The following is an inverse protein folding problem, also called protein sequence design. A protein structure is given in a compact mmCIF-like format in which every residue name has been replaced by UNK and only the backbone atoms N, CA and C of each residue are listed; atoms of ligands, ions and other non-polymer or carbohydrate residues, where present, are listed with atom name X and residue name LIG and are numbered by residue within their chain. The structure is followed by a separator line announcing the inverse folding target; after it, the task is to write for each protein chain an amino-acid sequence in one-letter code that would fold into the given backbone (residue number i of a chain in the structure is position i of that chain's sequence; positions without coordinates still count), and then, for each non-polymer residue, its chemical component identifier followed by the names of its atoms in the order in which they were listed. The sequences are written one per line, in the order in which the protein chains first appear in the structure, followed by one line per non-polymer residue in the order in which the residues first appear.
data_IF_044535102127
#
_entry.id   IF_044535102127
#
_cell.length_a   1.000
_cell.length_b   1.000
_cell.length_c   1.000
_cell.angle_alpha   90.00
_cell.angle_beta   90.00
_cell.angle_gamma   90.00
#
_symmetry.space_group_name_H-M   'P 1'
#
loop_
_entity.id
_entity.type
_entity.pdbx_description
1 polymer ?
#
# COMPACT_ATOMS: atom_id res chain seq x y z
N UNK A 1 -21.84 7.00 13.22
CA UNK A 1 -22.75 6.82 12.34
C UNK A 1 -23.10 7.72 11.64
N UNK A 2 -23.01 9.56 12.59
CA UNK A 2 -23.47 10.75 11.78
C UNK A 2 -22.79 11.01 10.42
N UNK A 3 -21.63 10.66 10.19
CA UNK A 3 -20.98 10.70 8.86
C UNK A 3 -21.42 10.10 7.88
N UNK A 4 -22.09 8.64 7.98
CA UNK A 4 -22.42 7.81 7.61
C UNK A 4 -24.22 8.14 6.99
N UNK A 5 -24.86 8.31 8.13
CA UNK A 5 -26.32 9.07 7.96
C UNK A 5 -25.96 10.11 6.75
N UNK A 6 -25.23 10.96 6.74
CA UNK A 6 -24.94 12.39 6.16
C UNK A 6 -24.26 12.05 4.93
N UNK A 7 -24.08 10.84 4.34
CA UNK A 7 -23.70 10.34 3.36
C UNK A 7 -21.79 11.27 3.11
N UNK A 8 -21.54 11.33 3.82
CA UNK A 8 -19.75 11.76 3.90
C UNK A 8 -19.32 10.60 4.18
N UNK A 9 -19.06 9.54 3.39
CA UNK A 9 -18.20 8.82 3.00
C UNK A 9 -16.52 8.78 3.56
N UNK A 10 -15.95 9.92 3.16
CA UNK A 10 -14.66 10.26 3.34
C UNK A 10 -14.30 10.51 4.54
N UNK A 11 -15.13 11.82 5.14
CA UNK A 11 -14.80 11.95 6.32
C UNK A 11 -14.90 10.54 7.39
N UNK A 12 -16.16 10.12 7.02
CA UNK A 12 -16.40 8.76 7.72
C UNK A 12 -15.06 7.52 7.30
N UNK A 13 -14.50 7.82 6.37
CA UNK A 13 -13.09 6.53 6.51
C UNK A 13 -12.05 7.56 7.06
N UNK A 14 -11.90 9.10 6.79
CA UNK A 14 -10.74 9.62 7.48
C UNK A 14 -10.53 9.04 9.29
N UNK A 15 -12.13 8.87 9.51
CA UNK A 15 -12.41 8.42 11.22
C UNK A 15 -12.02 7.41 11.60
N UNK A 16 -12.44 6.89 10.53
CA UNK A 16 -12.14 5.01 10.37
C UNK A 16 -10.65 4.75 10.38
N UNK A 17 -9.52 5.25 9.52
CA UNK A 17 -7.95 4.82 8.82
C UNK A 17 -7.25 5.61 9.96
N UNK A 18 -7.88 6.70 10.25
CA UNK A 18 -6.58 8.06 11.02
C UNK A 18 -7.25 8.20 12.55
N UNK A 19 -8.46 8.08 12.86
CA UNK A 19 -8.76 8.21 14.15
C UNK A 19 -8.98 7.30 15.33
N UNK A 20 -9.95 6.27 14.98
CA UNK A 20 -10.15 5.03 15.50
C UNK A 20 -8.98 4.26 15.56
N UNK A 21 -8.69 3.81 16.52
CA UNK A 21 -7.65 2.04 16.70
C UNK A 21 -8.30 1.29 16.04
N UNK A 22 -7.60 -0.17 15.61
CA UNK A 22 -7.87 -0.92 14.63
C UNK A 22 -8.63 -1.70 15.55
N UNK A 23 -8.81 -1.82 16.88
CA UNK A 23 -9.73 -2.45 17.71
C UNK A 23 -10.82 -2.07 17.91
N UNK A 24 -11.21 -0.45 18.02
CA UNK A 24 -12.10 0.58 17.33
C UNK A 24 -13.31 0.20 16.53
N UNK A 25 -12.58 0.19 15.68
CA UNK A 25 -12.54 0.21 14.58
C UNK A 25 -13.46 -1.12 13.97
N UNK A 26 -13.10 -1.97 14.40
CA UNK A 26 -13.34 -4.10 14.27
C UNK A 26 -14.33 -4.18 15.38
N UNK A 27 -14.77 -3.77 16.10
CA UNK A 27 -15.63 -3.19 17.18
C UNK A 27 -17.05 -2.74 16.42
N UNK A 28 -16.81 -1.42 16.03
CA UNK A 28 -17.95 -0.98 15.17
C UNK A 28 -18.24 -1.63 13.35
N UNK A 29 -17.64 -1.83 13.00
CA UNK A 29 -17.79 -2.61 11.74
C UNK A 29 -18.06 -4.18 12.09
N UNK A 30 -18.07 -4.76 13.52
CA UNK A 30 -18.82 -5.79 13.56
C UNK A 30 -20.07 -5.99 14.01
N UNK A 31 -20.44 -4.72 14.83
CA UNK A 31 -21.75 -4.31 15.20
C UNK A 31 -22.89 -3.53 13.95
N UNK A 32 -22.20 -3.22 13.22
CA UNK A 32 -22.82 -2.36 12.06
C UNK A 32 -22.90 -3.04 11.11
N UNK A 33 -21.83 -3.77 10.38
CA UNK A 33 -21.98 -4.10 8.69
C UNK A 33 -21.46 -5.68 9.18
N UNK A 34 -22.75 -6.21 9.11
CA UNK A 34 -22.80 -7.61 9.39
C UNK A 34 -22.04 -9.02 8.44
N UNK A 35 -21.20 -9.57 8.64
CA UNK A 35 -21.13 -10.95 7.29
C UNK A 35 -22.44 -11.07 6.91
N UNK A 36 -23.39 -12.05 7.27
CA UNK A 36 -24.75 -12.33 6.92
C UNK A 36 -24.93 -10.93 5.94
N UNK A 37 -24.72 -9.47 5.48
CA UNK A 37 -25.17 -8.89 4.90
C UNK A 37 -24.36 -9.13 3.59
N UNK A 38 -23.00 -8.51 4.15
CA UNK A 38 -21.91 -9.00 2.73
C UNK A 38 -22.00 -9.96 2.13
N UNK A 39 -22.75 -11.29 2.57
CA UNK A 39 -22.14 -12.49 1.82
C UNK A 39 -23.97 -12.57 0.80
N UNK A 40 -25.32 -12.16 1.17
CA UNK A 40 -26.24 -11.46 0.26
C UNK A 40 -25.75 -10.44 -0.68
N UNK A 41 -24.82 -9.74 -0.78
CA UNK A 41 -24.48 -8.76 -1.44
C UNK A 41 -23.94 -9.57 -2.73
N UNK A 42 -22.97 -10.62 -2.40
CA UNK A 42 -21.97 -11.33 -3.44
C UNK A 42 -22.91 -11.90 -4.33
N UNK A 43 -24.31 -12.29 -4.10
CA UNK A 43 -25.40 -12.83 -5.17
C UNK A 43 -25.83 -12.30 -5.92
N UNK A 44 -25.81 -11.12 -5.88
CA UNK A 44 -26.07 -10.03 -6.60
C UNK A 44 -25.71 -9.91 -8.46
N UNK A 45 -26.47 -10.05 -9.71
CA UNK A 45 -26.64 -10.17 -10.83
C UNK A 45 -25.26 -9.41 -11.41
N UNK A 46 -24.10 -10.21 -12.22
CA UNK A 46 -22.92 -9.70 -12.66
C UNK A 46 -23.21 -8.31 -13.97
N UNK A 47 -24.74 -8.28 -14.09
CA UNK A 47 -24.95 -6.71 -15.10
C UNK A 47 -25.00 -5.53 -14.21
N UNK A 48 -24.10 -5.09 -13.20
CA UNK A 48 -24.59 -4.36 -12.51
C UNK A 48 -22.94 -4.08 -12.17
N UNK A 49 -22.50 -2.73 -12.57
CA UNK A 49 -21.59 -2.21 -12.17
C UNK A 49 -20.86 -2.21 -10.68
N UNK A 50 -19.54 -2.70 -11.10
CA UNK A 50 -18.87 -3.44 -9.53
C UNK A 50 -18.76 -2.25 -8.60
N UNK A 51 -18.15 -1.09 -9.42
CA UNK A 51 -18.05 0.00 -9.07
C UNK A 51 -19.78 0.90 -8.00
N UNK A 52 -20.59 0.55 -8.65
CA UNK A 52 -21.76 1.15 -7.90
C UNK A 52 -22.42 0.11 -6.92
N UNK A 53 -22.10 -1.32 -6.97
CA UNK A 53 -23.41 -2.28 -6.08
C UNK A 53 -22.20 -2.83 -4.81
N UNK A 54 -20.54 -2.52 -4.54
CA UNK A 54 -20.16 -2.78 -3.32
C UNK A 54 -21.31 -2.57 -2.29
N UNK A 55 -22.00 -3.50 -1.72
CA UNK A 55 -22.71 -2.95 -0.17
C UNK A 55 -21.89 -2.30 0.71
N UNK A 56 -22.33 -1.07 1.32
CA UNK A 56 -21.96 -0.38 2.12
C UNK A 56 -21.12 -1.30 3.66
N UNK A 57 -21.64 -2.23 3.65
CA UNK A 57 -21.39 -3.20 4.72
C UNK A 57 -20.49 -3.88 3.78
N UNK A 58 -20.25 -4.45 2.81
CA UNK A 58 -18.30 -4.77 2.37
C UNK A 58 -17.50 -3.92 2.18
N UNK A 59 -17.69 -2.70 1.57
CA UNK A 59 -16.85 -1.44 1.98
C UNK A 59 -15.74 -1.39 3.01
N UNK A 60 -17.03 -1.55 3.71
CA UNK A 60 -16.28 -1.01 5.52
C UNK A 60 -15.67 -1.97 6.01
N UNK A 61 -16.32 -3.51 5.78
CA UNK A 61 -15.52 -4.95 6.05
C UNK A 61 -13.91 -5.11 5.11
N UNK A 62 -14.03 -4.60 3.93
CA UNK A 62 -12.59 -4.42 3.52
C UNK A 62 -11.84 -3.22 3.79
N UNK A 63 -12.17 -2.05 4.17
CA UNK A 63 -11.63 -1.32 4.94
C UNK A 63 -10.90 -1.98 5.76
N UNK A 64 -11.36 -2.00 6.89
CA UNK A 64 -10.97 -3.22 7.89
C UNK A 64 -9.99 -3.93 7.42
N UNK A 65 -10.24 -4.53 6.86
CA UNK A 65 -9.36 -6.05 6.36
C UNK A 65 -8.51 -4.96 5.70
N UNK A 66 -8.13 -4.30 5.13
CA UNK A 66 -6.88 -3.15 4.27
C UNK A 66 -6.19 -2.96 5.46
N UNK A 67 -6.80 -1.94 6.27
CA UNK A 67 -6.08 -1.53 7.61
C UNK A 67 -5.60 -2.41 8.55
N UNK A 68 -6.41 -3.87 8.74
CA UNK A 68 -5.52 -4.63 9.79
C UNK A 68 -4.51 -5.18 8.92
N UNK A 69 -4.46 -5.49 7.81
CA UNK A 69 -2.67 -5.71 6.93
C UNK A 69 -1.98 -5.20 6.89
N UNK A 70 -2.37 -3.71 6.91
CA UNK A 70 -1.38 -2.28 6.97
C UNK A 70 -0.73 -2.09 8.70
N UNK A 71 -1.30 -2.80 9.90
CA UNK A 71 -1.35 -2.86 10.87
C UNK A 71 -0.40 -4.30 11.07
N UNK A 72 -0.24 -4.85 10.46
CA UNK A 72 0.72 -6.55 10.30
C UNK A 72 -0.28 -7.64 11.09
N UNK A 73 -1.97 -7.26 11.28
CA UNK A 73 -2.71 -8.13 11.73
C UNK A 73 -3.13 -9.36 10.67
N UNK A 74 -2.22 -10.25 10.16
CA UNK A 74 -2.92 -10.67 8.53
C UNK A 74 -3.70 -11.60 9.06
N UNK A 75 -4.18 -12.41 9.91
CA UNK A 75 -4.88 -13.18 10.12
C UNK A 75 -5.92 -13.05 10.61
N UNK A 76 -6.44 -11.86 11.24
CA UNK A 76 -7.39 -10.60 11.64
C UNK A 76 -7.81 -10.34 10.56
N UNK A 77 -7.00 -10.07 9.36
CA UNK A 77 -7.88 -9.55 8.21
C UNK A 77 -8.53 -10.05 7.92
N UNK A 78 -8.28 -11.23 7.25
CA UNK A 78 -8.25 -12.26 6.20
C UNK A 78 -10.04 -12.08 6.37
N UNK A 79 -10.83 -12.32 7.08
CA UNK A 79 -12.41 -12.69 7.35
C UNK A 79 -13.18 -11.13 6.91
N UNK A 80 -12.39 -10.21 6.77
CA UNK A 80 -13.00 -9.05 6.77
C UNK A 80 -12.38 -8.46 4.74
N UNK A 81 -11.65 -9.64 4.48
CA UNK A 81 -11.31 -9.27 2.87
C UNK A 81 -12.30 -9.91 2.05
N UNK A 82 -12.19 -9.54 0.44
CA UNK A 82 -13.15 -10.41 -0.44
C UNK A 82 -12.61 -11.44 -0.47
N UNK A 83 -13.23 -12.80 -1.19
CA UNK A 83 -12.76 -13.89 -1.39
C UNK A 83 -11.64 -14.04 -2.19
N UNK A 84 -11.50 -12.97 -3.39
CA UNK A 84 -10.67 -13.20 -4.36
C UNK A 84 -9.63 -12.05 -4.23
N UNK A 85 -9.54 -11.44 -2.69
CA UNK A 85 -8.10 -10.52 -2.32
C UNK A 85 -7.45 -11.59 -1.19
N UNK A 86 -8.36 -12.40 -0.50
CA UNK A 86 -8.04 -13.60 0.76
C UNK A 86 -6.49 -14.11 0.66
N UNK A 87 -6.85 -14.77 -0.48
CA UNK A 87 -5.66 -15.89 -0.99
C UNK A 87 -4.56 -15.35 -1.37
N UNK A 88 -4.53 -14.17 -2.03
CA UNK A 88 -3.31 -12.92 -2.05
C UNK A 88 -2.32 -12.71 -0.84
N UNK A 89 -3.49 -11.98 -0.08
CA UNK A 89 -3.32 -11.88 1.51
C UNK A 89 -2.68 -13.40 2.07
N UNK A 90 -2.91 -14.30 2.12
CA UNK A 90 -2.56 -15.36 2.78
C UNK A 90 -1.05 -15.79 1.64
N UNK A 91 -0.95 -15.97 0.77
CA UNK A 91 0.44 -15.76 -0.36
C UNK A 91 1.76 -14.26 0.57
N UNK A 92 1.01 -13.70 0.75
CA UNK A 92 1.75 -12.04 1.30
C UNK A 92 2.88 -12.48 2.67
N UNK A 93 1.09 -12.84 3.18
CA UNK A 93 2.04 -13.70 4.91
C UNK A 93 2.63 -14.62 4.91
N UNK A 94 2.30 -15.81 3.90
CA UNK A 94 3.24 -17.06 3.98
C UNK A 94 4.86 -16.59 3.08
N UNK A 95 5.24 -15.32 2.39
CA UNK A 95 6.44 -15.00 1.99
C UNK A 95 6.79 -14.43 2.90
N UNK A 96 6.35 -13.21 3.54
CA UNK A 96 7.27 -12.81 5.22
C UNK A 96 7.32 -13.38 5.77
N UNK A 97 6.53 -14.47 6.64
CA UNK A 97 6.86 -15.61 7.43
C UNK A 97 8.32 -15.74 7.01
N UNK A 98 8.49 -16.61 5.90
CA UNK A 98 9.54 -17.53 5.01
C UNK A 98 11.06 -16.79 5.22
N UNK A 99 10.64 -15.26 4.93
CA UNK A 99 11.42 -14.35 4.61
C UNK A 99 11.73 -14.09 5.86
N UNK A 100 11.26 -14.13 7.12
CA UNK A 100 11.78 -14.16 8.56
C UNK A 100 12.08 -14.70 9.41
N UNK A 101 11.92 -16.05 9.28
CA UNK A 101 12.24 -17.16 9.91
C UNK A 101 14.17 -17.25 9.73
N UNK A 102 14.91 -16.96 10.60
CA UNK A 102 16.24 -17.05 10.55
C UNK A 102 16.89 -18.29 10.22
N UNK A 103 15.87 -19.35 10.61
CA UNK A 103 16.63 -20.73 10.09
C UNK A 103 17.24 -21.34 8.86
N UNK A 104 16.28 -20.37 7.99
CA UNK A 104 16.35 -20.69 6.71
C UNK A 104 17.48 -20.28 5.92
N UNK A 105 18.28 -21.03 4.76
CA UNK A 105 19.17 -20.52 4.36
C UNK A 105 19.26 -18.77 3.68
N UNK A 106 20.45 -17.95 3.58
CA UNK A 106 20.10 -16.48 3.35
C UNK A 106 19.92 -16.36 2.44
N UNK A 107 20.17 -17.18 1.27
CA UNK A 107 19.12 -16.78 -0.10
C UNK A 107 18.27 -17.55 -0.08
N UNK A 108 17.76 -18.31 0.21
CA UNK A 108 15.59 -18.40 0.38
C UNK A 108 14.75 -17.42 1.15
N UNK A 109 15.62 -16.60 1.74
CA UNK A 109 15.05 -15.61 3.15
C UNK A 109 14.72 -14.87 1.98
N UNK A 110 15.94 -14.37 1.03
CA UNK A 110 16.58 -13.71 -0.07
C UNK A 110 15.11 -13.49 -0.50
N UNK A 111 14.74 -14.65 -1.39
CA UNK A 111 14.04 -15.01 -2.16
C UNK A 111 12.05 -14.76 -1.93
N UNK A 112 12.40 -15.42 -0.43
CA UNK A 112 11.13 -15.20 0.06
C UNK A 112 10.57 -13.25 0.18
N UNK A 113 11.55 -12.59 0.75
CA UNK A 113 11.77 -11.26 0.97
C UNK A 113 11.52 -10.38 -0.78
N UNK A 114 12.11 -11.03 -1.47
CA UNK A 114 11.40 -10.47 -2.43
C UNK A 114 10.52 -11.07 -3.53
N UNK A 115 9.51 -12.15 -3.07
CA UNK A 115 8.39 -12.52 -3.46
C UNK A 115 7.61 -12.23 -2.49
N UNK A 116 7.59 -11.86 -1.36
CA UNK A 116 6.75 -10.76 -0.75
C UNK A 116 6.39 -9.05 -1.25
N UNK A 117 7.71 -8.87 -1.82
CA UNK A 117 8.24 -7.59 -2.46
C UNK A 117 7.21 -7.54 -4.12
N UNK A 118 7.00 -8.10 -4.42
CA UNK A 118 6.07 -9.03 -5.72
C UNK A 118 4.36 -8.59 -5.36
N UNK A 119 4.44 -9.68 -4.26
CA UNK A 119 2.95 -9.36 -4.09
C UNK A 119 2.54 -7.92 -3.34
N UNK A 120 3.17 -7.49 -2.63
CA UNK A 120 2.62 -5.94 -2.79
C UNK A 120 3.04 -5.27 -3.32
N UNK A 121 3.81 -5.27 -4.10
CA UNK A 121 3.44 -4.70 -5.67
C UNK A 121 2.64 -4.45 -6.27
N UNK A 122 1.90 -5.68 -6.57
CA UNK A 122 0.79 -5.98 -7.62
C UNK A 122 -0.50 -6.63 -7.38
N UNK A 123 -0.52 -6.41 -5.55
CA UNK A 123 -1.82 -6.68 -4.93
C UNK A 123 -2.62 -5.97 -4.10
N UNK A 124 -1.01 -5.03 -3.34
CA UNK A 124 -1.05 -3.93 -1.91
C UNK A 124 -2.20 -3.29 -1.94
N UNK A 125 -2.26 -2.96 -3.70
CA UNK A 125 -3.73 -1.84 -3.53
C UNK A 125 -5.25 -2.46 -2.88
N UNK A 126 -5.26 -3.73 -3.83
CA UNK A 126 -6.94 -4.31 -2.88
C UNK A 126 -6.32 -4.99 -1.49
N UNK A 127 -4.68 -5.41 -1.31
CA UNK A 127 -5.11 -5.82 0.25
C UNK A 127 -4.31 -4.46 1.16
N UNK A 128 -4.29 -3.53 1.08
CA UNK A 128 -3.83 -2.61 1.96
C UNK A 128 -3.93 -1.22 1.42
N UNK A 129 -4.69 -0.87 0.65
CA UNK A 129 -4.75 0.56 0.02
C UNK A 129 -5.50 0.99 1.27
N UNK A 130 -5.52 2.54 1.24
CA UNK A 130 -6.49 3.50 1.78
C UNK A 130 -7.33 3.78 1.43
N UNK A 131 -8.79 4.13 2.05
CA UNK A 131 -9.53 4.46 1.40
C UNK A 131 -9.44 5.61 0.74
N UNK A 132 -9.11 6.95 1.58
CA UNK A 132 -8.90 8.44 1.13
C UNK A 132 -7.38 8.07 1.22
N UNK A 133 -6.95 9.22 1.99
CA UNK A 133 -5.42 9.41 1.71
C UNK A 133 -4.30 8.08 2.06
N UNK A 134 -3.53 7.98 1.81
CA UNK A 134 -2.79 8.73 0.26
C UNK A 134 -3.23 8.06 -1.16
N UNK A 135 -3.98 7.01 -1.02
CA UNK A 135 -4.14 5.84 -1.96
C UNK A 135 -5.58 6.06 -2.92
N UNK A 136 -5.79 6.55 -2.07
CA UNK A 136 -7.70 7.11 -3.04
C UNK A 136 -8.32 5.85 -3.92
N UNK A 137 -8.14 4.50 -2.43
CA UNK A 137 -9.17 3.26 -2.65
C UNK A 137 -10.30 3.27 -3.68
N UNK A 138 -11.22 4.54 -2.60
CA UNK A 138 -12.69 4.69 -3.48
C UNK A 138 -13.08 5.29 -4.21
N UNK A 139 -12.05 5.54 -5.17
CA UNK A 139 -12.02 5.79 -6.40
C UNK A 139 -10.89 5.28 -7.22
N UNK A 140 -10.27 4.11 -6.88
CA UNK A 140 -9.43 2.92 -7.85
C UNK A 140 -7.90 3.63 -8.05
N UNK A 141 -7.92 4.84 -6.87
CA UNK A 141 -6.50 5.46 -6.78
C UNK A 141 -6.17 6.14 -8.34
N UNK A 142 -7.29 6.58 -9.47
CA UNK A 142 -7.57 7.19 -9.90
C UNK A 142 -7.16 8.54 -9.82
N UNK A 143 -7.39 9.26 -8.66
CA UNK A 143 -7.42 10.43 -8.51
C UNK A 143 -6.09 10.98 -7.35
N UNK A 144 -5.38 12.15 -7.65
CA UNK A 144 -4.71 12.20 -6.42
C UNK A 144 -6.01 13.20 -5.42
N UNK A 145 -5.50 12.92 -4.09
CA UNK A 145 -6.81 13.43 -3.18
C UNK A 145 -5.74 14.41 -1.95
N UNK A 146 -6.48 15.54 -1.48
CA UNK A 146 -5.55 16.50 -0.47
C UNK A 146 -5.87 15.14 0.88
N UNK A 147 -5.10 15.26 1.78
CA UNK A 147 -4.60 14.52 2.75
C UNK A 147 -5.34 15.22 4.07
N UNK A 148 -7.05 14.71 3.87
CA UNK A 148 -7.79 15.21 5.08
C UNK A 148 -6.81 14.84 7.03
N UNK A 149 -6.17 14.17 6.84
CA UNK A 149 -5.01 13.90 7.73
C UNK A 149 -4.17 15.06 8.02
N UNK A 150 -3.46 15.53 6.70
CA UNK A 150 -2.52 16.18 6.91
C UNK A 150 -3.37 17.78 7.04
N UNK A 151 -4.55 18.51 6.52
CA UNK A 151 -5.38 19.48 6.48
C UNK A 151 -5.86 19.62 8.03
N UNK A 152 -6.31 18.09 8.97
CA UNK A 152 -6.32 18.56 10.19
C UNK A 152 -5.38 18.72 11.03
N UNK A 153 -4.10 17.84 10.60
CA UNK A 153 -3.04 18.29 11.92
C UNK A 153 -2.37 19.69 11.98
N UNK A 154 -2.41 20.16 10.75
CA UNK A 154 -2.22 21.43 10.52
C UNK A 154 -2.93 22.59 10.79
N UNK A 155 -4.47 22.25 11.10
CA UNK A 155 -5.59 23.43 11.51
C UNK A 155 -6.09 24.37 10.08
N UNK A 156 -5.12 23.65 8.87
CA UNK A 156 -5.23 24.62 8.01
C UNK A 156 -6.23 23.47 6.59
N UNK A 157 -7.37 23.91 5.65
CA UNK A 157 -7.50 23.49 4.28
C UNK A 157 -6.82 23.95 3.34
N UNK A 158 -6.04 22.91 2.77
CA UNK A 158 -5.39 23.61 1.45
C UNK A 158 -6.06 23.08 0.30
N UNK A 159 -6.63 24.12 -0.22
CA UNK A 159 -7.75 23.83 -1.77
C UNK A 159 -7.03 23.38 -3.31
N UNK A 160 -6.72 22.16 -3.63
CA UNK A 160 -6.92 21.10 -4.49
C UNK A 160 -6.20 22.71 -5.80
N UNK A 161 -5.38 22.47 -6.36
CA UNK A 161 -5.07 23.22 -7.53
C UNK A 161 -4.52 22.57 -8.87
N UNK A 162 -4.42 22.37 -9.77
CA UNK A 162 -3.82 21.77 -11.11
C UNK A 162 -2.02 22.59 -10.99
N UNK A 163 -1.67 21.42 -11.75
CA UNK A 163 0.11 21.90 -11.41
C UNK A 163 0.61 22.71 -11.76
N UNK A 164 -0.36 23.37 -12.96
CA UNK A 164 -0.06 24.43 -13.56
C UNK A 164 -0.21 25.79 -13.13
N UNK A 165 -0.68 25.91 -12.09
CA UNK A 165 -1.85 26.91 -11.28
C UNK A 165 -1.24 27.40 -10.45
N UNK A 166 -0.84 28.20 -9.59
CA UNK A 166 -0.35 28.97 -8.67
C UNK A 166 -1.46 28.25 -7.42
N UNK A 167 -1.05 27.70 -6.01
CA UNK A 167 -1.79 26.85 -5.15
C UNK A 167 -2.49 28.19 -4.44
N UNK A 168 -3.90 27.61 -4.30
CA UNK A 168 -5.05 28.69 -3.18
C UNK A 168 -4.12 28.90 -2.25
N UNK A 169 -4.10 29.95 -1.47
CA UNK A 169 -3.93 30.31 -0.11
C UNK A 169 -4.60 29.28 1.22
N UNK A 170 -4.06 28.55 1.86
CA UNK A 170 -4.93 27.77 2.69
C UNK A 170 -5.57 28.62 3.44
N UNK A 171 -7.02 27.92 4.13
CA UNK A 171 -7.96 28.36 4.93
C UNK A 171 -7.77 27.83 6.06
N UNK A 172 -8.34 29.28 7.06
CA UNK A 172 -8.44 28.16 8.39
C UNK A 172 -9.73 27.30 8.43
N UNK A 173 -9.67 26.07 9.12
CA UNK A 173 -10.73 24.92 9.62
C UNK A 173 -11.75 25.44 10.47
N UNK A 174 -12.90 25.24 9.98
CA UNK A 174 -14.02 25.21 10.93
C UNK A 174 -14.13 25.21 12.05
N UNK A 175 -13.61 23.64 11.99
CA UNK A 175 -14.03 22.89 13.02
C UNK A 175 -12.69 22.86 13.82
N UNK A 176 -12.70 23.41 14.83
CA UNK A 176 -11.08 23.19 15.77
C UNK A 176 -10.42 21.06 15.89
N UNK A 177 -9.63 21.41 15.85
CA UNK A 177 -8.84 20.00 16.04
C UNK A 177 -8.52 20.05 17.49
N UNK A 178 -8.92 18.58 18.11
CA UNK A 178 -9.05 18.78 19.44
C UNK A 178 -7.46 17.90 19.85
N UNK A 179 -6.85 18.27 20.75
CA UNK A 179 -5.53 17.66 21.64
C UNK A 179 -5.63 16.07 20.85
N UNK A 180 -7.00 15.34 21.77
CA UNK A 180 -7.11 14.03 21.18
C UNK A 180 -7.18 13.42 20.11
N UNK A 181 -7.58 14.33 19.13
CA UNK A 181 -7.36 14.11 17.13
C UNK A 181 -5.95 14.05 16.67
N UNK A 182 -5.35 15.14 17.58
CA UNK A 182 -3.62 15.15 17.47
C UNK A 182 -2.99 14.09 17.66
N UNK A 183 -3.41 13.42 18.73
CA UNK A 183 -2.50 12.71 19.51
C UNK A 183 -2.99 10.77 18.74
N UNK A 184 -4.24 10.84 18.36
CA UNK A 184 -4.48 9.84 17.25
C UNK A 184 -4.18 9.92 15.82
N UNK A 185 -3.73 11.04 15.20
CA UNK A 185 -3.30 11.14 14.20
C UNK A 185 -1.83 11.02 14.26
N UNK A 186 -0.86 11.48 15.13
CA UNK A 186 0.32 10.75 15.20
C UNK A 186 0.51 9.59 15.60
N UNK A 187 -0.52 8.69 16.26
CA UNK A 187 -0.08 7.24 16.35
C UNK A 187 -0.82 6.39 15.49
N UNK A 188 -1.41 6.45 14.82
CA UNK A 188 -2.12 6.04 13.23
C UNK A 188 -1.43 6.14 11.90
N UNK A 189 -0.06 7.77 12.11
CA UNK A 189 0.33 7.91 10.76
C UNK A 189 1.02 6.60 10.51
N UNK A 190 1.21 6.71 8.65
CA UNK A 190 1.24 5.64 7.54
C UNK A 190 2.68 5.43 7.50
N UNK A 191 3.43 4.27 7.49
CA UNK A 191 4.85 4.60 7.35
C UNK A 191 5.81 5.06 5.87
N UNK A 192 4.38 5.13 4.84
CA UNK A 192 4.58 5.58 4.17
C UNK A 192 3.62 6.67 3.52
N UNK A 193 3.48 7.94 3.63
CA UNK A 193 2.21 8.86 3.55
C UNK A 193 2.45 9.53 1.89
N UNK A 194 2.70 8.77 1.07
CA UNK A 194 3.03 8.85 -0.36
C UNK A 194 1.66 7.89 -1.15
N UNK A 195 1.30 8.44 -1.69
CA UNK A 195 0.22 8.01 -2.83
C UNK A 195 0.83 6.57 -3.33
N UNK A 196 0.12 5.40 -3.50
CA UNK A 196 0.42 3.80 -3.61
C UNK A 196 1.67 3.50 -2.16
N UNK A 197 1.07 4.22 -1.03
CA UNK A 197 1.90 3.29 -0.25
C UNK A 197 2.51 1.82 -0.09
N UNK A 198 1.49 0.95 -0.94
CA UNK A 198 2.14 -0.11 -0.90
C UNK A 198 3.40 -0.64 -1.57
N UNK A 199 3.17 0.08 -2.63
CA UNK A 199 4.95 0.29 -3.61
C UNK A 199 6.01 0.69 -2.42
N UNK A 200 5.90 1.65 -2.26
CA UNK A 200 7.04 2.00 -1.30
C UNK A 200 7.61 0.64 0.15
N UNK A 201 6.48 -0.22 0.34
CA UNK A 201 6.34 -1.17 0.87
C UNK A 201 6.92 -2.35 0.52
N UNK A 202 6.44 -2.45 -1.06
CA UNK A 202 7.01 -3.61 -1.70
C UNK A 202 8.71 -2.92 -1.95
N UNK A 203 9.19 -1.91 -2.33
CA UNK A 203 10.23 -1.51 -2.46
C UNK A 203 11.20 -1.71 -1.26
N UNK A 204 10.98 -1.46 0.35
CA UNK A 204 11.16 -1.91 1.80
C UNK A 204 11.71 -3.31 1.63
N UNK A 205 10.88 -3.74 1.03
CA UNK A 205 10.79 -5.51 1.15
C UNK A 205 11.83 -5.90 0.16
N UNK A 206 11.58 -5.55 -0.97
CA UNK A 206 12.88 -5.93 -2.15
C UNK A 206 14.57 -5.06 -1.62
N UNK A 207 13.95 -4.40 -0.88
CA UNK A 207 15.87 -4.08 -0.41
C UNK A 207 16.05 -4.89 0.76
N UNK A 208 15.42 -5.20 1.76
CA UNK A 208 15.09 -6.48 2.57
C UNK A 208 16.64 -7.78 2.05
N UNK A 209 15.85 -8.04 0.79
CA UNK A 209 16.19 -9.37 -0.19
C UNK A 209 17.66 -8.75 -0.56
N UNK A 210 17.99 -7.54 -0.69
CA UNK A 210 18.90 -7.08 -1.83
C UNK A 210 20.02 -7.30 -0.58
N UNK A 211 19.75 -7.03 0.67
CA UNK A 211 20.49 -7.17 2.21
C UNK A 211 21.25 -8.16 2.14
N UNK A 212 20.71 -9.48 1.53
CA UNK A 212 20.54 -10.81 2.09
C UNK A 212 21.16 -11.89 0.70
N UNK A 213 21.80 -10.86 -0.60
CA UNK A 213 22.11 -11.28 -1.82
C UNK A 213 23.85 -11.30 -1.59
N UNK A 214 24.35 -12.18 -2.70
CA UNK A 214 26.09 -11.87 -3.24
C UNK A 214 26.04 -10.55 -3.73
N UNK A 215 27.20 -9.99 -3.33
CA UNK A 215 27.52 -8.92 -4.55
C UNK A 215 28.38 -9.32 -5.78
N UNK A 216 27.36 -8.93 -7.01
CA UNK A 216 27.81 -9.08 -8.21
C UNK A 216 26.88 -10.49 -8.81
N UNK A 217 26.10 -10.38 -7.57
CA UNK A 217 25.11 -11.29 -8.21
C UNK A 217 24.10 -11.05 -9.40
N UNK A 218 23.59 -11.63 -10.51
CA UNK A 218 22.37 -11.34 -11.26
C UNK A 218 21.02 -11.43 -10.89
N UNK A 219 21.14 -11.69 -9.40
CA UNK A 219 19.96 -11.76 -8.65
C UNK A 219 19.64 -10.46 -8.04
N UNK A 220 20.76 -9.97 -7.49
CA UNK A 220 21.05 -8.61 -6.48
C UNK A 220 21.04 -7.44 -7.84
N UNK A 221 20.86 -7.50 -9.02
CA UNK A 221 20.93 -6.46 -9.61
C UNK A 221 19.21 -6.61 -10.39
N UNK A 222 18.81 -7.61 -11.00
CA UNK A 222 17.78 -7.71 -10.46
C UNK A 222 16.92 -6.73 -9.58
N UNK A 223 17.14 -7.98 -8.28
CA UNK A 223 15.90 -7.35 -7.39
C UNK A 223 16.05 -5.68 -7.20
N UNK A 224 17.46 -5.22 -7.52
CA UNK A 224 17.35 -3.63 -7.14
C UNK A 224 17.17 -2.84 -8.71
N UNK A 225 17.14 -3.22 -10.06
CA UNK A 225 16.57 -2.77 -10.87
C UNK A 225 15.10 -2.68 -10.93
N UNK A 226 14.21 -3.56 -10.03
CA UNK A 226 13.33 -4.00 -10.09
C UNK A 226 12.46 -2.92 -9.26
N UNK A 227 13.23 -3.21 -8.34
CA UNK A 227 12.48 -2.05 -7.13
C UNK A 227 13.00 -0.87 -7.45
N UNK A 228 13.62 -0.41 -7.77
CA UNK A 228 14.32 0.70 -8.11
C UNK A 228 12.88 1.96 -9.79
N UNK A 229 12.73 0.55 -10.18
CA UNK A 229 12.06 0.65 -11.44
C UNK A 229 10.19 0.71 -11.12
N UNK A 230 9.83 0.69 -9.82
CA UNK A 230 8.68 0.69 -9.02
C UNK A 230 8.31 2.14 -8.61
N UNK A 231 9.23 2.85 -8.62
CA UNK A 231 9.49 4.47 -7.83
C UNK A 231 10.37 5.37 -8.95
N UNK A 232 11.10 5.19 -9.63
CA UNK A 232 11.39 5.96 -10.13
C UNK A 232 10.46 6.96 -11.24
N UNK A 233 9.47 6.75 -11.72
CA UNK A 233 8.40 7.30 -12.27
C UNK A 233 7.94 8.84 -11.51
N UNK A 234 7.72 8.15 -10.23
CA UNK A 234 7.03 9.17 -9.17
C UNK A 234 7.80 9.78 -8.11
N UNK A 235 8.26 8.94 -8.41
CA UNK A 235 9.51 8.91 -6.86
C UNK A 235 11.34 9.11 -7.32
N UNK A 236 12.07 9.74 -8.07
CA UNK A 236 12.89 9.40 -8.81
C UNK A 236 13.92 9.25 -7.51
N UNK A 237 13.54 10.39 -6.36
CA UNK A 237 14.53 10.44 -5.30
C UNK A 237 14.46 9.50 -4.43
N UNK A 238 12.99 8.37 -4.10
CA UNK A 238 13.07 7.76 -3.20
C UNK A 238 13.68 6.13 -4.33
N UNK A 239 13.76 6.56 -5.49
CA UNK A 239 14.50 5.46 -6.79
C UNK A 239 16.01 5.23 -6.00
N UNK A 240 16.42 6.35 -5.74
CA UNK A 240 18.02 6.87 -6.56
C UNK A 240 19.10 5.65 -5.48
N UNK A 241 18.19 5.11 -4.17
CA UNK A 241 19.29 4.13 -2.95
C UNK A 241 19.59 3.08 -3.19
N UNK A 242 18.49 2.93 -4.76
CA UNK A 242 18.44 1.34 -5.42
C UNK A 242 19.48 1.44 -6.80
N UNK A 243 19.71 2.63 -7.25
CA UNK A 243 20.25 2.98 -8.57
C UNK A 243 21.58 2.98 -7.59
N UNK A 244 21.95 3.61 -6.83
CA UNK A 244 23.50 3.58 -6.22
C UNK A 244 23.96 2.13 -5.45
N UNK A 245 23.15 1.65 -5.09
CA UNK A 245 22.83 0.28 -4.48
C UNK A 245 23.33 -0.75 -5.72
N UNK A 246 22.82 -0.74 -6.83
CA UNK A 246 23.40 -1.51 -8.03
C UNK A 246 24.42 -1.20 -8.19
N UNK A 247 24.91 -0.12 -8.97
CA UNK A 247 25.77 0.26 -8.98
C UNK A 247 27.55 -0.12 -8.41
N UNK A 248 27.24 0.42 -7.17
CA UNK A 248 28.41 -0.36 -6.10
C UNK A 248 28.34 -1.72 -6.30
N UNK A 249 26.99 -2.46 -6.43
CA UNK A 249 27.23 -3.61 -5.40
C UNK A 249 27.01 -4.89 -6.59
N UNK A 250 26.48 -4.65 -7.44
CA UNK A 250 26.37 -5.42 -8.78
C UNK A 250 26.48 -4.85 -10.26
N UNK A 251 27.13 -3.84 -10.52
CA UNK A 251 27.70 -2.88 -11.53
C UNK A 251 28.44 -3.76 -12.57
N UNK A 252 28.77 -5.01 -12.36
CA UNK A 252 29.32 -5.96 -13.59
C UNK A 252 28.75 -6.89 -14.00
N UNK A 253 27.76 -6.86 -13.68
CA UNK A 253 26.44 -7.58 -13.87
C UNK A 253 26.23 -7.42 -15.15
N UNK A 254 25.30 -8.85 -16.04
CA UNK A 254 24.81 -7.86 -17.00
C UNK A 254 23.91 -6.65 -17.79
N UNK A 255 23.11 -6.98 -16.28
CA UNK A 255 21.97 -5.66 -15.62
C UNK A 255 23.22 -4.20 -15.58
N UNK A 256 23.72 -4.76 -14.59
CA UNK A 256 24.39 -3.58 -13.67
C UNK A 256 25.44 -3.00 -14.65
N UNK A 257 25.68 -3.35 -15.67
CA UNK A 257 26.22 -2.96 -17.12
C UNK A 257 25.65 -1.85 -17.78
N UNK A 258 24.65 -2.47 -18.08
CA UNK A 258 23.26 -1.44 -18.71
C UNK A 258 22.49 -0.35 -17.72
N UNK A 259 22.58 -0.76 -16.49
CA UNK A 259 22.24 0.44 -16.37
C UNK A 259 22.91 1.44 -15.86
N UNK A 260 24.60 1.41 -15.29
CA UNK A 260 25.82 1.89 -15.10
C UNK A 260 25.56 2.91 -17.17
N UNK A 261 25.84 2.17 -18.25
CA UNK A 261 25.53 2.97 -19.05
C UNK A 261 24.52 4.15 -19.52
N UNK A 262 23.30 3.17 -18.56
CA UNK A 262 21.94 4.37 -18.90
C UNK A 262 22.40 5.43 -17.62
N UNK A 263 22.78 5.24 -16.72
CA UNK A 263 23.10 5.83 -15.71
C UNK A 263 21.63 6.31 -14.95
N UNK A 264 20.78 5.48 -15.24
CA UNK A 264 19.66 4.96 -14.43
C UNK A 264 18.81 3.02 -14.94
N UNK A 265 18.12 3.15 -14.19
CA UNK A 265 16.93 1.45 -14.23
C UNK A 265 16.65 1.64 -15.81
N UNK A 266 16.56 0.32 -16.09
CA UNK A 266 16.44 -0.21 -17.46
C UNK A 266 15.18 -1.11 -17.19
N UNK A 267 14.61 -1.32 -18.67
CA UNK A 267 13.19 -2.28 -18.63
C UNK A 267 13.48 -3.97 -18.50
N UNK A 268 15.04 -3.80 -18.93
CA UNK A 268 15.27 -5.49 -18.45
C UNK A 268 15.01 -5.64 -17.25
N UNK A 269 14.11 -7.23 -17.05
CA UNK A 269 14.62 -7.92 -16.07
C UNK A 269 15.29 -8.73 -15.85
N UNK A 270 15.94 -9.63 -14.44
CA UNK A 270 16.11 -10.36 -14.36
C UNK A 270 15.82 -12.10 -13.81
N UNK A 271 16.30 -12.69 -13.42
CA UNK A 271 15.78 -14.05 -13.25
C UNK A 271 14.93 -14.12 -12.22
N UNK A 272 14.82 -13.67 -11.16
CA UNK A 272 13.96 -13.72 -10.17
C UNK A 272 12.77 -12.64 -10.62
N UNK A 273 12.61 -11.74 -10.62
CA UNK A 273 11.07 -11.42 -11.49
C UNK A 273 10.55 -11.88 -12.59
N UNK A 274 11.38 -12.11 -13.23
CA UNK A 274 10.79 -12.93 -14.77
C UNK A 274 10.43 -14.57 -14.29
N UNK A 275 10.64 -14.73 -13.33
CA UNK A 275 9.87 -16.19 -12.50
C UNK A 275 8.86 -15.92 -11.92
N UNK A 276 9.10 -14.40 -11.50
CA UNK A 276 7.62 -14.20 -10.45
C UNK A 276 6.42 -13.64 -11.77
N UNK A 277 6.82 -13.12 -12.67
CA UNK A 277 5.99 -12.96 -14.09
C UNK A 277 4.75 -13.88 -14.52
N UNK A 278 5.82 -14.94 -14.74
CA UNK A 278 4.93 -16.51 -15.29
C UNK A 278 4.22 -16.70 -13.95
N UNK A 279 4.11 -16.35 -12.83
CA UNK A 279 3.22 -16.68 -11.52
C UNK A 279 1.92 -15.52 -11.54
N UNK A 280 1.86 -15.05 -12.17
CA UNK A 280 0.58 -14.01 -12.44
C UNK A 280 -0.72 -14.65 -13.38
#
# INVERSE_FOLDING_TARGET
TAFLEAGKNQDAAYVAERILTPDELRAYVDDHFTLAEAEKSADAPESVDPWDEMSSTLRWRWLLGRRLMRARRYQEALPYLPSTVRSKAQSYQQALEQAQDPSRPRVERARSWFEAAWRVRHHGFEMMATEVEPDAFCWSGSFEISSIATDRARGYWQPWSWKSEAPPKPQPLVTRVTSDERSRLEWSHLRHEKRFQYRYLAADHAWQASRLLPAQSEELADVLNTAGSWLKVRDPSAADRFYQALESRAGKTALGEQVTARHWFVEQTGPWSTALQHLQ
#
